data_IF_956557139463
#
_entry.id   IF_956557139463
#
_cell.length_a   1.000
_cell.length_b   1.000
_cell.length_c   1.000
_cell.angle_alpha   90.00
_cell.angle_beta   90.00
_cell.angle_gamma   90.00
#
_symmetry.space_group_name_H-M   'P 1'
#
loop_
_entity.id
_entity.type
_entity.pdbx_description
1 polymer ?
#
# COMPACT_ATOMS: atom_id res chain seq x y z
N UNK A 1 -9.02 -14.63 -10.07
CA UNK A 1 -8.97 -15.85 -8.57
C UNK A 1 -7.61 -16.74 -8.68
N UNK A 2 -7.01 -17.05 -7.73
CA UNK A 2 -5.83 -17.68 -7.50
C UNK A 2 -6.37 -19.42 -7.49
N UNK A 3 -5.79 -20.00 -7.91
CA UNK A 3 -6.25 -21.61 -7.78
C UNK A 3 -5.18 -22.12 -7.04
N UNK A 4 -5.85 -22.91 -6.38
CA UNK A 4 -4.93 -24.24 -5.98
C UNK A 4 -4.01 -25.19 -6.63
N UNK A 5 -3.63 -26.37 -6.35
CA UNK A 5 -2.24 -26.91 -7.13
C UNK A 5 -3.60 -27.65 -7.77
N UNK A 6 -4.88 -28.26 -7.45
CA UNK A 6 -5.52 -28.72 -8.53
C UNK A 6 -6.65 -27.79 -9.51
N UNK A 7 -5.91 -26.80 -9.35
CA UNK A 7 -6.88 -25.86 -10.74
C UNK A 7 -7.93 -24.85 -10.34
N UNK A 8 -8.62 -25.15 -8.65
CA UNK A 8 -9.61 -24.81 -8.59
C UNK A 8 -9.46 -23.60 -7.50
N UNK A 9 -10.44 -22.64 -7.22
CA UNK A 9 -10.80 -21.70 -6.93
C UNK A 9 -11.30 -22.20 -5.63
N UNK A 10 -10.61 -22.49 -4.52
CA UNK A 10 -11.16 -22.69 -3.38
C UNK A 10 -11.63 -21.69 -2.29
N UNK A 11 -11.25 -20.56 -2.19
CA UNK A 11 -11.10 -19.04 -1.60
C UNK A 11 -10.03 -18.79 -0.46
N UNK A 12 -8.77 -20.03 -0.06
CA UNK A 12 -7.93 -20.22 0.77
C UNK A 12 -7.14 -19.16 0.23
N UNK A 13 -6.49 -19.14 -0.95
CA UNK A 13 -5.12 -18.54 -1.66
C UNK A 13 -5.49 -16.86 -1.58
N UNK A 14 -3.93 -15.84 -1.68
CA UNK A 14 -3.92 -14.72 -1.37
C UNK A 14 -2.82 -14.68 -2.00
N UNK A 15 -2.78 -13.15 -2.87
CA UNK A 15 -1.48 -12.51 -3.62
C UNK A 15 -0.66 -12.33 -2.77
N UNK A 16 0.08 -12.12 -2.73
CA UNK A 16 0.89 -11.53 -1.81
C UNK A 16 2.43 -10.98 -2.83
N UNK A 17 2.56 -9.49 -2.58
CA UNK A 17 3.41 -8.63 -3.05
C UNK A 17 4.86 -8.24 -1.89
N UNK A 18 5.54 -8.10 -2.32
CA UNK A 18 6.94 -7.73 -1.45
C UNK A 18 7.72 -6.66 -1.76
N UNK A 19 7.76 -5.39 -1.35
CA UNK A 19 8.48 -4.22 -2.17
C UNK A 19 9.95 -4.45 -2.30
N UNK A 20 10.73 -5.80 -2.06
CA UNK A 20 11.94 -6.27 -2.20
C UNK A 20 11.48 -6.70 -3.86
N UNK A 21 10.47 -7.73 -3.70
CA UNK A 21 10.07 -8.38 -5.02
C UNK A 21 9.76 -7.36 -6.41
N UNK A 22 8.79 -6.19 -6.29
CA UNK A 22 8.24 -5.28 -6.92
C UNK A 22 9.64 -4.45 -7.57
N UNK A 23 10.96 -4.18 -6.68
CA UNK A 23 11.90 -3.03 -6.45
C UNK A 23 13.27 -3.95 -7.55
N UNK A 24 13.17 -5.43 -7.04
CA UNK A 24 14.20 -6.12 -8.02
C UNK A 24 13.78 -6.58 -9.07
N UNK A 25 12.76 -6.97 -9.63
CA UNK A 25 12.29 -7.53 -10.74
C UNK A 25 12.39 -6.45 -12.04
N UNK A 26 13.46 -6.95 -12.94
CA UNK A 26 13.31 -5.81 -13.86
C UNK A 26 12.50 -5.23 -14.87
N UNK A 27 11.49 -6.22 -14.64
CA UNK A 27 10.41 -5.60 -15.83
C UNK A 27 9.57 -5.02 -14.67
N UNK A 28 9.24 -4.86 -13.80
CA UNK A 28 8.46 -3.38 -12.98
C UNK A 28 9.29 -2.26 -12.21
N UNK A 29 10.71 -2.82 -11.76
CA UNK A 29 11.84 -2.06 -11.15
C UNK A 29 11.40 -0.77 -10.28
N UNK A 30 10.14 -0.89 -10.09
CA UNK A 30 9.22 0.17 -9.02
C UNK A 30 9.95 0.58 -7.22
N UNK A 31 10.76 1.64 -7.00
CA UNK A 31 10.25 2.10 -6.07
C UNK A 31 9.06 2.60 -4.92
N UNK A 32 9.31 2.85 -4.01
CA UNK A 32 8.07 3.49 -3.42
C UNK A 32 8.13 5.26 -3.89
N UNK A 33 9.56 5.70 -3.99
CA UNK A 33 9.38 7.02 -4.11
C UNK A 33 9.11 7.13 -5.82
N UNK A 34 9.17 6.14 -6.73
CA UNK A 34 8.67 5.75 -8.08
C UNK A 34 7.43 5.66 -7.96
N UNK A 35 6.74 5.20 -7.49
CA UNK A 35 5.24 4.84 -7.55
C UNK A 35 4.06 5.86 -6.27
N UNK A 36 4.80 7.00 -6.12
CA UNK A 36 4.33 8.06 -5.31
C UNK A 36 4.22 9.47 -6.55
N UNK A 37 5.39 8.88 -7.67
CA UNK A 37 5.38 9.99 -9.28
C UNK A 37 4.30 9.16 -9.76
N UNK A 38 4.19 8.08 -9.68
CA UNK A 38 3.13 7.68 -10.31
C UNK A 38 1.43 7.80 -10.40
N UNK A 39 1.48 8.11 -8.89
CA UNK A 39 0.22 8.55 -8.45
C UNK A 39 -0.02 10.42 -8.88
N UNK A 40 1.23 10.73 -8.64
CA UNK A 40 0.79 12.14 -8.97
C UNK A 40 0.61 12.68 -10.28
N UNK A 41 1.32 11.60 -11.75
CA UNK A 41 0.97 12.00 -13.18
C UNK A 41 -0.08 11.01 -13.55
N UNK A 42 -0.77 10.16 -13.09
CA UNK A 42 -1.43 9.46 -13.78
C UNK A 42 -2.77 9.77 -12.67
N UNK A 43 -3.04 10.29 -11.36
CA UNK A 43 -3.91 10.68 -11.21
C UNK A 43 -3.87 9.56 -10.01
N UNK A 44 -4.36 9.80 -8.59
CA UNK A 44 -4.24 8.76 -7.18
C UNK A 44 -5.33 9.65 -6.09
N UNK A 45 -5.64 9.50 -5.74
CA UNK A 45 -6.97 9.20 -4.28
C UNK A 45 -6.98 10.50 -4.02
N UNK A 46 -5.51 11.61 -4.28
CA UNK A 46 -5.66 12.90 -3.63
C UNK A 46 -5.68 13.81 -5.38
N UNK A 47 -5.45 13.24 -5.95
CA UNK A 47 -5.75 14.23 -7.32
C UNK A 47 -5.94 12.85 -8.50
N UNK A 48 -7.16 12.93 -8.66
CA UNK A 48 -7.74 12.41 -9.27
C UNK A 48 -7.83 12.37 -10.93
N UNK A 49 -7.54 13.50 -11.50
CA UNK A 49 -6.99 13.89 -12.47
C UNK A 49 -5.64 13.65 -13.13
N UNK A 50 -4.59 13.66 -12.55
CA UNK A 50 -3.47 13.62 -12.80
C UNK A 50 -2.84 14.47 -13.97
N UNK A 51 -2.04 13.93 -14.66
CA UNK A 51 -1.28 14.87 -15.93
C UNK A 51 -2.43 14.31 -16.96
N UNK A 52 -3.10 15.02 -17.61
CA UNK A 52 -4.16 14.61 -18.82
C UNK A 52 -3.14 13.75 -20.00
N UNK A 53 -3.40 12.82 -20.49
CA UNK A 53 -2.65 12.00 -21.85
C UNK A 53 -1.23 11.94 -21.36
N UNK A 54 -1.15 11.86 -19.62
CA UNK A 54 0.14 10.76 -19.08
C UNK A 54 -0.24 9.30 -18.84
N UNK A 55 -0.34 8.46 -19.69
CA UNK A 55 -0.91 6.85 -19.46
C UNK A 55 0.21 6.07 -18.55
N UNK A 56 -0.18 5.24 -18.24
CA UNK A 56 0.93 4.31 -17.08
C UNK A 56 2.09 4.01 -17.24
N UNK A 57 2.07 3.96 -19.32
CA UNK A 57 3.37 3.75 -19.78
C UNK A 57 4.77 4.48 -19.67
N UNK A 58 4.38 5.51 -19.82
CA UNK A 58 4.97 6.64 -19.61
C UNK A 58 5.30 7.34 -18.01
N UNK A 59 4.29 7.12 -17.23
CA UNK A 59 4.46 7.36 -15.62
C UNK A 59 5.54 6.10 -15.20
N UNK A 60 5.14 5.20 -15.47
CA UNK A 60 6.35 4.00 -15.26
C UNK A 60 7.70 4.11 -15.46
N UNK A 61 7.79 4.16 -16.63
CA UNK A 61 9.25 4.69 -17.36
C UNK A 61 9.69 5.78 -16.55
N UNK A 62 8.69 7.14 -16.33
CA UNK A 62 9.29 8.70 -15.97
C UNK A 62 9.69 8.07 -14.28
N UNK A 63 9.17 6.75 -13.57
CA UNK A 63 9.48 6.63 -11.85
C UNK A 63 10.84 5.82 -12.23
N UNK A 64 10.90 4.80 -12.94
CA UNK A 64 12.22 4.04 -13.57
C UNK A 64 13.29 4.71 -14.18
N UNK A 65 12.71 6.26 -14.44
CA UNK A 65 14.30 6.73 -15.11
C UNK A 65 14.67 7.34 -14.05
N UNK A 66 13.81 7.62 -12.91
CA UNK A 66 14.99 7.57 -11.40
C UNK A 66 13.87 9.33 -11.18
N UNK A 67 12.89 9.64 -11.54
CA UNK A 67 12.33 11.06 -11.34
C UNK A 67 11.59 10.91 -9.85
N UNK A 68 11.29 10.04 -9.57
CA UNK A 68 10.71 10.12 -8.17
C UNK A 68 11.28 9.72 -6.75
N UNK A 69 12.62 9.41 -7.16
CA UNK A 69 13.79 9.43 -6.22
C UNK A 69 13.85 10.41 -5.61
N UNK A 70 14.35 11.03 -7.57
CA UNK A 70 14.88 12.40 -6.87
C UNK A 70 13.97 13.41 -6.15
N UNK A 71 12.73 13.82 -6.33
CA UNK A 71 11.62 14.19 -5.79
C UNK A 71 11.62 14.33 -4.61
N UNK A 72 11.65 13.05 -4.37
CA UNK A 72 11.35 12.53 -2.56
C UNK A 72 12.54 12.77 -1.95
N UNK A 73 13.62 12.72 -2.18
CA UNK A 73 14.95 12.88 -1.82
C UNK A 73 14.71 14.79 -1.63
N UNK A 74 14.52 15.41 -2.34
CA UNK A 74 14.64 16.53 -2.69
C UNK A 74 14.18 17.34 -1.57
N UNK A 75 12.72 17.00 -1.41
CA UNK A 75 11.83 17.67 -0.78
C UNK A 75 12.13 17.33 1.07
N UNK A 76 12.69 15.88 1.17
CA UNK A 76 13.17 15.69 2.45
C UNK A 76 14.53 16.54 2.89
N UNK A 77 15.79 16.68 2.11
CA UNK A 77 16.75 17.55 2.34
C UNK A 77 16.87 18.90 2.16
N UNK A 78 15.91 19.29 1.26
CA UNK A 78 15.82 20.87 0.67
C UNK A 78 15.17 21.58 1.72
N UNK A 79 15.51 22.76 2.33
CA UNK A 79 14.97 23.79 2.65
C UNK A 79 13.67 24.67 1.24
N UNK A 80 12.88 25.30 1.90
CA UNK A 80 11.54 25.94 0.82
C UNK A 80 12.33 26.90 -0.02
N UNK A 81 13.20 27.82 -0.11
CA UNK A 81 13.74 28.78 -1.30
C UNK A 81 14.75 27.41 -2.52
N UNK A 82 15.68 26.16 -1.58
CA UNK A 82 15.97 25.35 -2.68
C UNK A 82 15.54 24.33 -3.47
N UNK A 83 13.94 24.47 -2.56
CA UNK A 83 13.06 23.27 -3.16
C UNK A 83 12.69 23.87 -4.45
N UNK A 84 12.04 25.43 -4.33
CA UNK A 84 11.57 25.93 -5.41
C UNK A 84 12.40 25.45 -6.66
N UNK A 85 13.70 25.97 -6.54
CA UNK A 85 14.92 26.33 -7.50
C UNK A 85 14.87 24.55 -7.85
N UNK A 86 14.86 23.82 -7.38
CA UNK A 86 15.29 22.37 -7.49
C UNK A 86 14.05 21.99 -8.39
N UNK A 87 12.91 22.44 -7.95
CA UNK A 87 11.43 21.40 -8.88
C UNK A 87 11.02 22.18 -10.15
N UNK A 88 11.91 23.54 -10.29
CA UNK A 88 11.97 24.57 -11.56
C UNK A 88 13.15 22.90 -12.70
N UNK A 89 13.99 22.87 -12.39
CA UNK A 89 14.81 22.21 -13.02
C UNK A 89 14.62 20.61 -13.03
N UNK A 90 13.84 20.14 -12.26
CA UNK A 90 13.22 18.50 -11.95
C UNK A 90 12.37 18.52 -13.10
N UNK A 91 10.92 19.66 -13.17
CA UNK A 91 9.87 19.81 -14.10
C UNK A 91 10.95 19.88 -15.74
N UNK A 92 11.66 20.72 -15.81
CA UNK A 92 12.74 20.80 -17.22
C UNK A 92 13.13 19.36 -17.43
N UNK A 93 14.25 18.47 -16.37
CA UNK A 93 14.69 17.28 -16.52
C UNK A 93 13.71 16.42 -16.96
N UNK A 94 11.97 16.36 -16.18
CA UNK A 94 11.06 16.02 -17.06
C UNK A 94 11.02 16.09 -18.69
N UNK A 95 10.61 17.34 -18.47
CA UNK A 95 10.44 17.72 -20.03
C UNK A 95 11.36 17.48 -21.16
N UNK A 96 12.62 17.68 -20.92
CA UNK A 96 13.54 17.10 -21.83
C UNK A 96 13.27 15.39 -21.95
N UNK A 97 13.43 14.56 -21.06
CA UNK A 97 13.04 13.35 -21.34
C UNK A 97 11.91 13.13 -21.77
N UNK A 98 11.02 13.38 -21.60
CA UNK A 98 9.65 13.22 -22.24
C UNK A 98 9.76 13.60 -24.00
N UNK A 99 10.87 14.64 -24.20
CA UNK A 99 11.00 15.10 -25.19
C UNK A 99 12.04 14.42 -26.37
N UNK A 100 12.96 13.98 -25.49
CA UNK A 100 14.12 13.09 -26.34
C UNK A 100 13.94 11.33 -25.41
N UNK A 101 13.31 11.18 -24.52
CA UNK A 101 13.67 10.00 -24.27
C UNK A 101 15.08 9.37 -24.12
N UNK A 102 15.89 9.87 -23.63
CA UNK A 102 17.54 9.80 -23.53
C UNK A 102 17.41 8.69 -22.69
N UNK A 103 16.62 7.87 -21.26
CA UNK A 103 16.99 7.50 -20.40
C UNK A 103 16.67 5.62 -21.49
N UNK A 104 15.65 5.81 -22.64
CA UNK A 104 15.28 4.52 -23.58
C UNK A 104 14.06 3.99 -22.75
N UNK A 105 13.33 4.57 -21.59
CA UNK A 105 12.29 3.73 -20.48
C UNK A 105 11.12 4.22 -21.01
N UNK A 106 11.02 5.15 -21.97
CA UNK A 106 9.56 5.60 -22.04
C UNK A 106 9.21 4.49 -23.19
N UNK A 107 8.20 4.57 -23.65
CA UNK A 107 7.43 3.56 -25.10
C UNK A 107 7.79 4.58 -25.98
N UNK A 108 7.62 5.89 -26.27
CA UNK A 108 8.07 6.82 -27.48
C UNK A 108 8.66 8.55 -26.46
N UNK A 109 8.95 9.52 -27.60
CA UNK A 109 9.03 10.81 -27.93
C UNK A 109 7.74 11.24 -27.30
N UNK A 110 7.32 11.80 -26.89
CA UNK A 110 5.89 12.78 -26.77
C UNK A 110 6.17 14.19 -26.21
N UNK A 111 6.42 14.82 -26.90
CA UNK A 111 7.02 16.46 -27.05
C UNK A 111 5.42 17.22 -26.59
N UNK A 112 4.21 16.91 -26.96
CA UNK A 112 3.07 16.95 -26.38
C UNK A 112 2.63 17.45 -25.16
N UNK A 113 3.49 16.27 -24.17
CA UNK A 113 2.79 15.97 -22.89
C UNK A 113 4.15 16.52 -22.08
N UNK A 114 5.22 16.89 -22.75
CA UNK A 114 6.16 17.94 -22.04
C UNK A 114 6.01 19.02 -22.39
N UNK A 115 4.95 19.66 -23.15
CA UNK A 115 4.04 21.38 -23.26
C UNK A 115 2.90 20.93 -22.02
N UNK A 116 2.63 20.07 -21.73
CA UNK A 116 1.24 20.11 -21.16
C UNK A 116 1.46 19.79 -19.64
N UNK A 117 2.88 19.54 -19.19
CA UNK A 117 3.26 19.60 -17.87
C UNK A 117 2.97 20.95 -16.79
N UNK A 118 2.13 21.34 -16.15
CA UNK A 118 2.23 22.53 -15.80
C UNK A 118 3.01 23.05 -15.07
N UNK A 119 3.76 24.01 -14.37
CA UNK A 119 4.96 24.87 -14.19
C UNK A 119 4.80 25.11 -12.29
N UNK A 120 3.25 24.47 -11.92
CA UNK A 120 3.31 24.65 -10.33
C UNK A 120 3.25 23.22 -10.39
N UNK A 121 3.41 21.87 -11.53
CA UNK A 121 3.77 20.53 -10.86
C UNK A 121 4.73 20.35 -9.93
N UNK A 122 4.44 19.54 -8.80
CA UNK A 122 3.84 18.79 -8.37
C UNK A 122 3.41 19.70 -7.14
N UNK A 123 1.45 19.49 -7.31
CA UNK A 123 1.03 19.71 -5.58
C UNK A 123 1.93 19.60 -4.46
N UNK A 124 2.95 19.94 -3.54
CA UNK A 124 3.85 20.09 -2.44
C UNK A 124 2.90 19.57 -1.43
N UNK A 125 1.36 20.06 -1.38
CA UNK A 125 0.67 18.81 -0.31
C UNK A 125 0.25 17.79 -0.33
N UNK A 126 0.18 17.20 -1.51
CA UNK A 126 -0.14 16.49 -1.86
C UNK A 126 0.53 15.51 -1.99
N UNK A 127 2.37 16.05 -2.27
CA UNK A 127 3.50 15.00 -2.46
C UNK A 127 3.94 14.62 -0.70
N UNK A 128 3.36 15.87 0.26
CA UNK A 128 3.28 15.53 1.48
C UNK A 128 2.86 14.53 2.17
N UNK A 129 1.43 14.18 1.73
CA UNK A 129 0.47 13.65 2.26
C UNK A 129 1.05 11.74 1.66
N UNK A 130 1.41 11.70 0.98
CA UNK A 130 2.46 10.19 0.28
C UNK A 130 3.48 10.14 1.36
N UNK A 131 4.30 11.26 1.32
CA UNK A 131 5.67 11.04 1.68
C UNK A 131 5.77 11.28 3.50
N UNK A 132 4.91 11.72 4.14
CA UNK A 132 4.32 11.69 5.46
C UNK A 132 3.07 11.94 5.60
N UNK A 133 2.30 10.55 5.85
CA UNK A 133 1.16 10.62 6.24
C UNK A 133 0.59 10.73 7.26
N UNK A 134 -0.46 11.66 7.77
CA UNK A 134 -1.14 11.24 8.91
C UNK A 134 -1.41 9.92 9.10
N UNK A 135 -0.80 9.33 10.46
CA UNK A 135 -0.55 7.68 10.99
C UNK A 135 -0.97 8.06 12.70
N UNK A 136 -1.42 7.24 13.08
CA UNK A 136 -1.54 7.01 14.87
C UNK A 136 -0.30 7.40 15.50
N UNK A 137 1.19 6.88 14.46
CA UNK A 137 2.01 7.19 15.59
C UNK A 137 2.72 8.47 14.96
N UNK A 138 1.93 9.29 14.07
CA UNK A 138 2.44 10.96 14.32
C UNK A 138 1.44 11.82 14.72
N UNK A 139 0.19 11.27 15.28
CA UNK A 139 -0.93 12.15 15.19
C UNK A 139 -1.05 11.96 16.72
N UNK A 140 -0.52 10.87 17.85
CA UNK A 140 -0.59 11.01 19.52
C UNK A 140 0.29 12.34 20.03
N UNK A 141 -0.27 12.89 19.77
CA UNK A 141 0.17 14.22 20.75
C UNK A 141 0.65 13.58 22.03
N UNK A 142 2.06 14.10 22.49
CA UNK A 142 2.58 12.76 23.69
C UNK A 142 3.15 11.84 23.48
N UNK A 143 4.18 11.51 23.60
CA UNK A 143 5.29 10.07 24.13
C UNK A 143 4.91 9.71 24.90
N UNK A 144 3.69 9.29 25.17
CA UNK A 144 2.97 8.12 25.66
C UNK A 144 2.79 7.23 24.47
N UNK A 145 3.46 5.81 23.98
CA UNK A 145 2.86 4.62 24.00
C UNK A 145 2.77 5.45 22.17
N UNK A 146 4.00 4.25 21.54
CA UNK A 146 4.07 3.79 20.04
C UNK A 146 3.10 2.85 20.18
N UNK A 147 1.87 2.48 19.27
CA UNK A 147 1.04 1.41 18.98
C UNK A 147 1.74 -0.11 19.34
N UNK A 148 1.66 -0.67 20.64
CA UNK A 148 2.30 -2.00 20.66
C UNK A 148 1.28 -3.05 19.34
N UNK A 149 1.75 -3.46 19.01
CA UNK A 149 1.05 -4.64 17.65
C UNK A 149 0.06 -5.31 18.85
N UNK A 150 -1.28 -5.25 18.12
CA UNK A 150 -2.22 -6.09 18.96
C UNK A 150 -2.19 -7.37 19.42
N UNK A 151 -1.73 -7.65 20.84
CA UNK A 151 -1.65 -9.15 21.37
C UNK A 151 -2.98 -9.92 21.53
N UNK A 152 -3.53 -10.64 20.59
CA UNK A 152 -4.76 -11.54 21.10
C UNK A 152 -4.37 -12.49 21.93
N UNK A 153 -4.13 -11.64 23.52
CA UNK A 153 -4.21 -12.92 24.61
C UNK A 153 -5.37 -13.81 24.98
N UNK A 154 -6.65 -12.86 24.57
CA UNK A 154 -7.80 -13.25 24.91
C UNK A 154 -8.36 -14.87 24.27
N UNK A 155 -8.87 -16.06 25.09
CA UNK A 155 -9.07 -17.18 24.23
C UNK A 155 -10.62 -16.44 23.66
N UNK A 156 -11.57 -16.73 22.62
CA UNK A 156 -13.03 -16.45 22.60
C UNK A 156 -13.47 -17.31 23.74
N UNK A 157 -14.51 -16.35 23.82
CA UNK A 157 -15.66 -16.97 25.41
C UNK A 157 -16.38 -18.05 24.47
N UNK A 158 -16.62 -19.57 23.94
CA UNK A 158 -17.89 -19.87 23.46
C UNK A 158 -19.02 -19.60 24.02
N UNK A 159 -19.12 -19.51 25.44
CA UNK A 159 -20.28 -19.27 26.21
C UNK A 159 -20.90 -17.60 25.15
N UNK A 160 -20.48 -16.71 25.75
CA UNK A 160 -20.67 -15.51 24.87
C UNK A 160 -20.54 -15.90 23.39
N UNK A 161 -20.11 -16.23 22.96
CA UNK A 161 -20.97 -16.11 21.06
C UNK A 161 -22.01 -17.29 21.36
N UNK A 162 -22.02 -18.24 21.96
CA UNK A 162 -23.64 -18.88 21.86
C UNK A 162 -24.80 -17.93 22.15
N UNK A 163 -24.29 -17.13 23.53
CA UNK A 163 -25.71 -15.97 23.83
C UNK A 163 -25.51 -14.84 22.65
N UNK A 164 -24.64 -14.37 21.78
CA UNK A 164 -24.89 -13.86 20.14
C UNK A 164 -25.50 -14.30 19.10
N UNK A 165 -25.00 -15.81 19.56
CA UNK A 165 -25.69 -16.64 18.19
C UNK A 165 -27.55 -16.72 18.47
N UNK A 166 -28.06 -16.88 19.44
CA UNK A 166 -29.04 -17.47 19.85
C UNK A 166 -29.83 -15.62 19.54
N UNK A 167 -29.09 -14.60 20.13
CA UNK A 167 -29.50 -13.20 19.76
C UNK A 167 -29.72 -12.32 18.40
N UNK A 168 -28.35 -13.12 17.84
CA UNK A 168 -28.47 -12.03 16.46
C UNK A 168 -28.23 -13.50 15.43
N UNK A 169 -28.75 -14.50 15.73
CA UNK A 169 -28.58 -15.81 14.50
C UNK A 169 -29.87 -16.07 14.72
N UNK A 170 -30.32 -17.04 13.85
CA UNK A 170 -31.95 -17.59 13.97
C UNK A 170 -31.30 -18.85 14.47
N UNK A 171 -30.15 -19.42 15.48
CA UNK A 171 -29.72 -20.70 16.09
C UNK A 171 -30.54 -20.66 17.01
N UNK A 172 -31.47 -20.36 17.48
CA UNK A 172 -32.47 -19.89 18.43
C UNK A 172 -33.03 -21.58 19.65
N UNK A 173 -32.11 -22.63 19.47
CA UNK A 173 -32.26 -23.42 20.03
C UNK A 173 -30.54 -24.03 20.53
N UNK A 174 -30.10 -24.80 21.91
CA UNK A 174 -28.84 -25.29 22.30
C UNK A 174 -28.37 -26.31 21.46
N UNK A 175 -29.22 -27.62 20.43
CA UNK A 175 -28.49 -28.51 20.03
C UNK A 175 -28.56 -27.73 18.79
N UNK A 176 -29.07 -27.18 18.16
CA UNK A 176 -28.49 -26.15 16.92
C UNK A 176 -27.39 -25.61 16.99
N UNK A 177 -27.10 -24.75 18.11
CA UNK A 177 -25.28 -24.09 18.49
C UNK A 177 -24.49 -25.27 18.22
N UNK A 178 -24.68 -26.19 19.37
CA UNK A 178 -23.67 -27.11 19.47
C UNK A 178 -23.39 -27.71 18.58
N UNK A 179 -24.37 -28.54 17.61
CA UNK A 179 -24.58 -28.63 16.10
C UNK A 179 -23.48 -27.84 15.33
N UNK A 180 -23.58 -26.77 15.07
CA UNK A 180 -22.85 -25.58 14.37
C UNK A 180 -21.56 -25.43 14.89
N UNK A 181 -21.33 -25.52 16.30
CA UNK A 181 -20.24 -24.82 16.75
C UNK A 181 -19.19 -26.32 16.16
N UNK A 182 -19.48 -27.05 16.27
CA UNK A 182 -18.42 -28.65 15.67
C UNK A 182 -17.94 -28.17 14.31
N UNK A 183 -18.86 -27.40 13.44
CA UNK A 183 -18.24 -27.50 12.21
C UNK A 183 -17.07 -26.10 12.17
N UNK A 184 -18.19 -25.11 12.47
CA UNK A 184 -17.73 -23.99 12.33
C UNK A 184 -16.48 -23.04 13.72
N UNK A 185 -16.76 -23.37 14.13
CA UNK A 185 -16.29 -22.89 16.16
C UNK A 185 -14.94 -23.57 16.22
N UNK A 186 -15.69 -24.57 16.75
CA UNK A 186 -14.29 -25.71 17.25
C UNK A 186 -13.01 -25.60 16.82
N UNK A 187 -13.21 -25.98 14.90
CA UNK A 187 -11.77 -26.33 14.80
C UNK A 187 -10.91 -25.16 14.44
N UNK A 188 -11.45 -23.60 14.21
CA UNK A 188 -10.49 -22.26 14.75
C UNK A 188 -10.29 -22.55 16.19
N UNK A 189 -11.06 -22.60 17.54
CA UNK A 189 -11.07 -22.70 18.60
C UNK A 189 -9.89 -23.59 19.25
N UNK A 190 -9.56 -24.88 18.84
CA UNK A 190 -8.74 -26.28 18.91
C UNK A 190 -7.27 -25.43 17.96
N UNK A 191 -7.33 -25.07 17.41
CA UNK A 191 -5.90 -24.36 16.33
C UNK A 191 -5.36 -23.16 17.05
N UNK A 192 -6.14 -22.14 17.71
CA UNK A 192 -5.68 -21.44 18.19
C UNK A 192 -5.29 -21.72 19.89
N UNK A 193 -6.09 -22.60 20.21
CA UNK A 193 -5.60 -23.48 21.88
C UNK A 193 -3.60 -23.89 21.75
N UNK A 194 -3.97 -24.45 20.56
CA UNK A 194 -2.33 -25.44 20.15
C UNK A 194 -1.67 -24.35 19.69
N UNK A 195 -1.66 -23.64 19.03
CA UNK A 195 -0.93 -22.16 18.62
C UNK A 195 -0.19 -21.80 19.92
N UNK A 196 -1.24 -21.42 20.88
CA UNK A 196 -0.77 -21.03 21.89
C UNK A 196 0.23 -21.20 22.57
N UNK A 197 -0.34 -22.54 23.05
CA UNK A 197 0.34 -23.62 23.69
C UNK A 197 2.14 -24.00 23.19
N UNK A 198 2.07 -23.57 22.23
CA UNK A 198 3.98 -23.79 21.65
C UNK A 198 3.91 -22.65 21.62
N UNK A 199 3.41 -21.43 20.99
CA UNK A 199 4.15 -20.04 21.91
C UNK A 199 4.53 -19.86 23.21
N UNK A 200 3.79 -19.95 23.89
CA UNK A 200 3.69 -19.95 25.30
C UNK A 200 5.01 -20.99 26.33
N UNK A 201 4.73 -22.58 25.54
CA UNK A 201 5.62 -23.39 26.02
C UNK A 201 7.24 -23.06 25.32
N UNK A 202 7.38 -22.18 24.17
CA UNK A 202 8.31 -21.71 23.65
C UNK A 202 9.27 -20.50 24.32
N UNK A 203 8.50 -20.16 25.74
CA UNK A 203 9.04 -18.85 26.18
C UNK A 203 9.52 -19.02 27.52
N UNK A 204 8.98 -20.34 28.24
CA UNK A 204 9.39 -20.76 29.54
C UNK A 204 10.80 -21.85 29.53
#
# INVERSE_FOLDING_TARGET
PIKNAQGKDDGNHVVTYTVEAILSNPSVALSRSGTILIGLLSGGDYIPAGLPGCGQKFTTGLARAGFGNSLVKAVKELKSARLDDFLIQWRQDIRNELKTNKSGLLPSKKPSLAASLPDDFPSLPVLVSYTNPITSENTSQRGDRKPSLPVWRNDPDPMRIASLCELYFEWGVKDVIVHRFRTVLWPGLVCRAVQRAVIDGVTS
#
